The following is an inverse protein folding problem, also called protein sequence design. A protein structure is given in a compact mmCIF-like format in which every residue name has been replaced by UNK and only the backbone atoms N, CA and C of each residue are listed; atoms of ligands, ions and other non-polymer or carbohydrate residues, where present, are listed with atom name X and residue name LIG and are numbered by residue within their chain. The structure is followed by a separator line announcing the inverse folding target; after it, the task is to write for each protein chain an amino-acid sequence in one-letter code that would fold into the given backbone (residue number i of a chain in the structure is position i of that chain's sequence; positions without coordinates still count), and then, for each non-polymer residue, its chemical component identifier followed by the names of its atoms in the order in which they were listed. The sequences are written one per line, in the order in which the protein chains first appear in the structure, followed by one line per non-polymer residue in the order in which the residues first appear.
data_IF_049888771634
#
_entry.id   IF_049888771634
#
_cell.length_a   1.000
_cell.length_b   1.000
_cell.length_c   1.000
_cell.angle_alpha   90.00
_cell.angle_beta   90.00
_cell.angle_gamma   90.00
#
_symmetry.space_group_name_H-M   'P 1'
#
loop_
_entity.id
_entity.type
_entity.pdbx_description
1 polymer ?
#
# COMPACT_ATOMS: atom_id res chain seq x y z
N UNK A 1 2.22 -9.88 -62.29
CA UNK A 1 1.85 -11.51 -61.75
C UNK A 1 1.06 -11.74 -60.49
N UNK A 2 -0.24 -11.43 -60.44
CA UNK A 2 -0.94 -12.78 -60.66
C UNK A 2 -1.09 -13.58 -59.82
N UNK A 3 -2.26 -14.27 -59.06
CA UNK A 3 -3.82 -13.97 -58.87
C UNK A 3 -4.26 -14.58 -58.24
N UNK A 4 -5.86 -14.40 -57.73
CA UNK A 4 -6.67 -16.06 -57.21
C UNK A 4 -6.45 -16.26 -55.74
N UNK A 5 -6.78 -16.58 -54.93
CA UNK A 5 -8.62 -16.98 -55.02
C UNK A 5 -8.77 -17.04 -53.72
N UNK A 6 -9.18 -16.75 -52.89
CA UNK A 6 -11.12 -16.50 -53.13
C UNK A 6 -12.10 -17.43 -52.28
N UNK A 7 -13.30 -17.31 -51.92
CA UNK A 7 -14.14 -18.44 -51.21
C UNK A 7 -14.19 -19.41 -50.14
N UNK A 8 -15.06 -19.22 -49.31
CA UNK A 8 -16.17 -19.14 -49.30
C UNK A 8 -17.17 -19.58 -47.24
N UNK A 9 -17.65 -18.82 -47.18
CA UNK A 9 -18.80 -19.52 -46.82
C UNK A 9 -19.40 -20.66 -45.77
N UNK A 10 -19.76 -20.12 -44.57
CA UNK A 10 -21.63 -20.29 -43.94
C UNK A 10 -21.94 -21.48 -43.67
N UNK A 11 -23.14 -20.93 -42.31
CA UNK A 11 -24.25 -21.99 -42.07
C UNK A 11 -23.69 -22.70 -40.56
N UNK A 12 -24.19 -22.91 -39.92
CA UNK A 12 -25.79 -23.59 -39.27
C UNK A 12 -26.24 -23.42 -38.36
N UNK A 13 -27.58 -22.82 -38.22
CA UNK A 13 -28.46 -22.53 -37.45
C UNK A 13 -28.79 -23.61 -37.51
N UNK A 14 -29.48 -24.26 -35.85
CA UNK A 14 -29.81 -25.83 -35.77
C UNK A 14 -31.62 -25.04 -34.75
N UNK A 15 -32.53 -24.08 -35.75
CA UNK A 15 -33.89 -24.35 -34.92
C UNK A 15 -34.39 -26.07 -34.81
N UNK A 16 -34.82 -26.04 -34.02
CA UNK A 16 -35.94 -27.41 -33.92
C UNK A 16 -36.96 -27.11 -32.77
N UNK A 17 -38.25 -26.76 -34.27
CA UNK A 17 -39.44 -26.69 -33.82
C UNK A 17 -40.01 -27.70 -33.61
N UNK A 18 -40.36 -28.52 -32.38
CA UNK A 18 -41.46 -29.57 -32.51
C UNK A 18 -42.73 -28.90 -32.56
N UNK A 19 -44.37 -29.74 -33.13
CA UNK A 19 -45.22 -29.38 -32.89
C UNK A 19 -45.80 -30.24 -32.31
N UNK A 20 -47.29 -30.33 -31.28
CA UNK A 20 -48.32 -30.64 -31.37
C UNK A 20 -48.64 -32.00 -30.61
N UNK A 21 -49.53 -31.57 -29.21
CA UNK A 21 -50.84 -31.87 -28.32
C UNK A 21 -51.58 -33.57 -28.89
N UNK A 22 -52.08 -33.64 -27.77
CA UNK A 22 -53.09 -33.09 -27.18
C UNK A 22 -53.42 -33.58 -25.80
N UNK A 23 -54.10 -33.10 -25.07
CA UNK A 23 -55.15 -33.00 -24.17
C UNK A 23 -55.37 -34.19 -23.03
N UNK A 24 -55.13 -33.96 -22.02
CA UNK A 24 -55.82 -34.78 -20.49
C UNK A 24 -56.24 -34.03 -19.50
N UNK A 25 -56.80 -33.54 -19.13
CA UNK A 25 -57.72 -32.98 -17.99
C UNK A 25 -57.63 -34.22 -16.99
N UNK A 26 -56.60 -34.00 -15.79
CA UNK A 26 -57.12 -34.44 -14.50
C UNK A 26 -56.99 -33.42 -13.94
N UNK A 27 -57.89 -32.79 -12.58
CA UNK A 27 -57.24 -32.00 -11.24
C UNK A 27 -56.44 -32.96 -10.32
N UNK A 28 -55.75 -32.32 -9.73
CA UNK A 28 -54.94 -32.55 -8.67
C UNK A 28 -53.98 -31.41 -8.03
N UNK A 29 -54.55 -30.26 -7.20
CA UNK A 29 -53.93 -29.55 -6.27
C UNK A 29 -52.98 -29.88 -5.57
N UNK A 30 -51.55 -29.92 -6.59
CA UNK A 30 -50.83 -30.01 -5.35
C UNK A 30 -50.07 -28.36 -5.53
N UNK A 31 -50.70 -27.45 -3.79
CA UNK A 31 -49.64 -26.41 -3.73
C UNK A 31 -48.81 -26.61 -3.35
N UNK A 32 -47.53 -26.46 -3.94
CA UNK A 32 -46.26 -26.22 -3.91
C UNK A 32 -46.04 -25.17 -2.67
N UNK A 33 -46.05 -25.33 -1.41
CA UNK A 33 -45.87 -24.07 -0.86
C UNK A 33 -43.56 -23.97 -1.22
N UNK A 34 -43.34 -22.94 -1.51
CA UNK A 34 -42.04 -22.99 -1.53
C UNK A 34 -42.03 -21.77 -0.23
N UNK A 35 -41.22 -22.75 0.98
CA UNK A 35 -40.53 -22.29 1.94
C UNK A 35 -39.63 -21.00 1.15
N UNK A 36 -40.43 -19.54 1.44
CA UNK A 36 -39.43 -18.76 1.36
C UNK A 36 -38.59 -18.86 3.01
N UNK A 37 -37.23 -18.56 3.01
CA UNK A 37 -36.21 -18.88 4.16
C UNK A 37 -36.73 -17.52 5.14
N UNK A 38 -37.10 -18.16 6.41
CA UNK A 38 -37.77 -17.00 7.05
C UNK A 38 -36.12 -16.08 7.16
N UNK A 39 -37.05 -14.59 6.84
CA UNK A 39 -35.78 -13.23 6.59
C UNK A 39 -35.92 -12.86 8.23
N UNK A 40 -34.79 -13.20 8.64
CA UNK A 40 -34.68 -12.70 9.81
C UNK A 40 -34.42 -11.17 9.58
N UNK A 41 -35.65 -10.11 10.18
CA UNK A 41 -34.63 -9.10 10.76
C UNK A 41 -33.86 -8.39 10.81
N UNK A 42 -32.98 -7.75 9.93
CA UNK A 42 -31.64 -7.65 10.11
C UNK A 42 -31.77 -5.87 10.92
N UNK A 43 -31.38 -6.24 12.31
CA UNK A 43 -31.36 -5.61 13.25
C UNK A 43 -30.49 -4.66 12.68
N UNK A 44 -30.62 -3.47 12.30
CA UNK A 44 -30.04 -2.45 12.44
C UNK A 44 -29.11 -1.63 13.39
N UNK A 45 -29.66 -2.26 14.59
CA UNK A 45 -29.51 -1.66 15.88
C UNK A 45 -27.95 -2.36 16.58
N UNK A 46 -27.19 -1.87 16.06
CA UNK A 46 -25.59 -2.23 17.07
C UNK A 46 -25.92 -1.23 18.50
N UNK A 47 -25.78 -2.35 19.77
CA UNK A 47 -25.26 -2.08 21.13
C UNK A 47 -24.45 -0.94 21.22
N UNK A 48 -23.04 -1.66 20.82
CA UNK A 48 -21.99 -0.67 21.00
C UNK A 48 -21.78 0.77 20.40
N UNK A 49 -22.88 1.04 19.37
CA UNK A 49 -23.21 2.43 19.04
C UNK A 49 -23.64 3.32 19.99
N UNK A 50 -24.67 2.71 20.75
CA UNK A 50 -25.30 3.05 21.76
C UNK A 50 -24.89 3.87 22.95
N UNK A 51 -23.75 2.95 23.01
CA UNK A 51 -22.64 3.51 24.32
C UNK A 51 -22.18 4.91 24.04
N UNK A 52 -22.10 5.68 25.15
CA UNK A 52 -21.48 6.96 25.59
C UNK A 52 -19.64 6.99 24.45
N UNK A 53 -19.88 8.59 24.20
CA UNK A 53 -18.38 8.21 23.23
C UNK A 53 -17.00 8.28 23.99
N UNK A 54 -17.13 8.40 25.58
CA UNK A 54 -16.14 8.06 26.01
C UNK A 54 -16.06 6.42 26.23
N UNK A 55 -16.96 5.64 26.63
CA UNK A 55 -16.72 4.66 26.63
C UNK A 55 -16.27 3.55 25.31
N UNK A 56 -16.94 4.13 24.44
CA UNK A 56 -16.95 3.52 22.73
C UNK A 56 -15.10 3.81 22.41
N UNK A 57 -14.50 5.64 22.81
CA UNK A 57 -13.58 5.52 22.99
C UNK A 57 -12.66 4.62 23.52
N UNK A 58 -12.03 4.47 24.57
CA UNK A 58 -11.91 3.44 25.62
C UNK A 58 -11.85 2.02 25.01
N UNK A 59 -13.06 1.13 24.84
CA UNK A 59 -13.62 0.16 23.53
C UNK A 59 -12.03 0.32 22.49
N UNK A 60 -11.94 1.49 21.67
CA UNK A 60 -11.46 1.80 20.32
C UNK A 60 -9.73 1.40 20.80
N UNK A 61 -9.22 2.13 21.90
CA UNK A 61 -8.10 1.82 22.57
C UNK A 61 -7.66 0.72 22.69
N UNK A 62 -8.55 0.08 23.43
CA UNK A 62 -7.71 -1.69 23.61
C UNK A 62 -8.20 -2.00 22.13
N UNK A 63 -9.34 -1.79 21.53
CA UNK A 63 -8.93 -2.64 20.29
C UNK A 63 -8.04 -2.14 18.69
N UNK A 64 -7.37 -1.24 19.04
CA UNK A 64 -6.45 -0.31 18.26
C UNK A 64 -5.46 -0.33 18.38
N UNK A 65 -4.76 -0.43 19.82
CA UNK A 65 -3.16 -0.33 20.23
C UNK A 65 -2.93 -1.88 20.16
N UNK A 66 -1.75 -1.86 19.71
CA UNK A 66 -1.24 -2.96 19.19
C UNK A 66 0.30 -2.79 20.08
N UNK A 67 -0.07 -3.85 21.15
CA UNK A 67 1.72 -3.85 21.81
C UNK A 67 3.32 -3.82 21.04
N UNK A 68 2.79 -4.37 19.41
CA UNK A 68 3.82 -4.78 18.60
C UNK A 68 3.91 -3.21 17.55
N UNK A 69 4.62 -3.40 17.12
CA UNK A 69 4.98 -2.72 15.51
C UNK A 69 3.99 -2.92 14.66
N UNK A 70 3.83 -1.84 13.85
CA UNK A 70 3.05 -2.47 12.52
C UNK A 70 3.80 -2.30 11.70
N UNK A 71 4.37 -3.27 10.67
CA UNK A 71 4.92 -3.51 9.34
C UNK A 71 3.69 -2.19 8.83
N UNK A 72 4.68 -1.46 7.55
CA UNK A 72 4.09 -0.56 6.52
C UNK A 72 3.84 -1.67 5.32
N UNK A 73 4.72 -2.88 5.21
CA UNK A 73 4.75 -3.53 4.26
C UNK A 73 3.61 -3.85 3.16
N UNK A 74 3.70 -2.73 1.96
CA UNK A 74 2.33 -3.05 1.05
C UNK A 74 1.38 -1.46 1.43
N UNK A 75 1.55 -1.17 2.15
CA UNK A 75 0.91 0.27 2.74
C UNK A 75 0.59 0.52 3.93
N UNK A 76 -0.58 1.43 4.43
CA UNK A 76 -1.14 1.88 5.57
C UNK A 76 -1.62 0.53 5.86
N UNK A 77 -1.88 0.11 6.92
CA UNK A 77 -2.24 -1.34 7.69
C UNK A 77 -4.02 -0.83 7.83
N UNK A 78 -4.99 -1.17 7.44
CA UNK A 78 -6.42 -1.27 7.46
C UNK A 78 -6.56 -2.10 8.16
N UNK A 79 -6.75 -1.63 9.30
CA UNK A 79 -7.51 -2.69 10.82
C UNK A 79 -9.15 -3.10 10.43
N UNK A 80 -9.18 -4.22 10.58
CA UNK A 80 -10.63 -4.61 10.01
C UNK A 80 -11.70 -3.92 10.94
N UNK A 81 -11.77 -3.59 11.72
CA UNK A 81 -12.25 -2.13 12.69
C UNK A 81 -12.60 -1.04 12.30
N UNK A 82 -11.45 -0.67 11.07
CA UNK A 82 -11.58 0.88 10.97
C UNK A 82 -12.46 0.50 9.14
N UNK A 83 -12.43 -0.54 8.57
CA UNK A 83 -13.19 -1.04 7.33
C UNK A 83 -15.01 -1.34 7.90
N UNK A 84 -15.35 -1.72 9.38
CA UNK A 84 -16.80 -1.87 9.86
C UNK A 84 -17.70 -0.73 9.16
N UNK A 85 -17.53 0.27 9.60
CA UNK A 85 -18.69 1.48 9.13
C UNK A 85 -18.27 2.82 9.65
N UNK A 86 -18.44 4.09 9.01
CA UNK A 86 -17.93 5.52 9.12
C UNK A 86 -18.32 5.93 10.56
N UNK A 87 -18.55 5.55 11.76
CA UNK A 87 -18.67 5.93 12.69
C UNK A 87 -17.52 5.47 13.54
N UNK A 88 -17.16 4.11 13.42
CA UNK A 88 -16.48 3.48 14.39
C UNK A 88 -14.86 3.85 13.37
N UNK A 89 -15.15 4.16 12.29
CA UNK A 89 -13.89 4.93 11.63
C UNK A 89 -13.50 6.43 12.05
N UNK A 90 -14.19 6.96 12.30
CA UNK A 90 -13.98 8.29 12.68
C UNK A 90 -13.33 8.64 14.09
N UNK A 91 -14.01 7.62 14.85
CA UNK A 91 -13.78 7.17 16.30
C UNK A 91 -12.37 6.74 16.35
N UNK A 92 -12.03 5.86 15.82
CA UNK A 92 -10.66 5.30 16.35
C UNK A 92 -9.74 5.38 15.33
N UNK A 93 -9.91 6.41 14.52
CA UNK A 93 -8.71 6.33 13.49
C UNK A 93 -8.09 6.87 14.10
N UNK A 94 -8.09 8.15 14.43
CA UNK A 94 -7.35 9.32 15.55
C UNK A 94 -6.55 8.43 16.53
N UNK A 95 -7.38 7.55 17.13
CA UNK A 95 -6.71 6.77 18.50
C UNK A 95 -5.66 5.65 17.82
N UNK A 96 -6.01 5.17 16.88
CA UNK A 96 -5.19 3.49 16.19
C UNK A 96 -3.81 4.78 15.38
N UNK A 97 -3.71 5.62 14.71
CA UNK A 97 -2.44 6.43 14.30
C UNK A 97 -1.86 7.35 15.60
N UNK A 98 -2.24 7.46 16.45
CA UNK A 98 -1.68 8.46 17.56
C UNK A 98 -0.94 7.51 18.56
N UNK A 99 -1.51 6.40 18.66
CA UNK A 99 -1.52 5.78 20.18
C UNK A 99 -0.01 4.26 19.54
N UNK A 100 -0.48 3.71 17.98
CA UNK A 100 0.56 2.89 17.42
C UNK A 100 1.63 3.58 16.88
N UNK A 101 2.19 2.22 17.07
CA UNK A 101 4.25 2.83 16.38
C UNK A 101 4.44 2.00 15.00
N UNK A 102 4.47 2.39 13.88
CA UNK A 102 4.33 2.16 12.38
C UNK A 102 6.13 1.79 12.53
N UNK A 103 6.61 0.89 11.79
CA UNK A 103 7.78 0.45 11.39
C UNK A 103 7.54 0.23 9.19
N UNK A 104 8.62 0.90 8.85
CA UNK A 104 8.72 0.72 7.23
C UNK A 104 9.79 -0.24 7.29
N UNK A 105 9.91 -0.94 6.54
CA UNK A 105 10.85 -1.86 6.29
C UNK A 105 11.52 -1.53 4.91
N UNK A 106 13.03 -1.28 5.35
CA UNK A 106 13.86 -0.52 4.07
C UNK A 106 14.82 -2.08 3.48
N UNK A 107 14.31 -2.38 2.25
CA UNK A 107 15.03 -3.55 1.97
C UNK A 107 15.94 -3.12 0.87
N UNK A 108 17.13 -3.21 0.75
CA UNK A 108 18.30 -2.45 -0.53
C UNK A 108 17.88 -1.62 -1.01
N UNK A 109 17.68 -0.81 -0.04
CA UNK A 109 17.47 1.02 -0.71
C UNK A 109 16.02 1.20 -1.65
N UNK A 110 15.41 0.31 -1.52
CA UNK A 110 13.84 -0.08 -2.74
C UNK A 110 12.58 1.22 -1.82
N UNK A 111 12.77 2.08 -2.77
CA UNK A 111 11.86 3.57 -2.16
C UNK A 111 10.48 3.15 -2.45
N UNK A 112 9.55 1.87 -3.14
CA UNK A 112 8.71 1.90 -3.26
C UNK A 112 7.29 2.15 -2.31
N UNK A 113 8.02 1.36 -1.21
CA UNK A 113 7.08 1.64 -0.11
C UNK A 113 6.96 2.89 0.39
N UNK A 114 7.91 3.63 -0.07
CA UNK A 114 7.55 5.75 0.61
C UNK A 114 7.04 5.86 -0.53
N UNK A 115 7.02 5.76 -1.94
CA UNK A 115 5.92 6.09 -2.60
C UNK A 115 4.77 6.13 -2.65
N UNK A 116 4.04 4.77 -2.22
CA UNK A 116 2.27 4.90 -2.25
C UNK A 116 1.90 5.05 -0.69
N UNK A 117 2.89 5.28 0.47
CA UNK A 117 2.84 5.81 1.22
C UNK A 117 2.73 7.03 1.60
N UNK A 118 3.36 8.14 0.85
CA UNK A 118 3.77 9.56 1.17
C UNK A 118 2.44 10.58 0.77
N UNK A 119 1.68 10.08 -0.16
CA UNK A 119 0.54 10.91 -0.15
C UNK A 119 0.09 10.97 1.09
N UNK A 120 -1.14 9.50 1.94
CA UNK A 120 -1.93 9.17 2.82
C UNK A 120 -1.08 9.82 3.79
N UNK A 121 0.18 9.56 3.93
CA UNK A 121 1.26 9.47 5.34
C UNK A 121 0.96 11.32 6.00
N UNK A 122 1.20 11.90 4.36
CA UNK A 122 1.20 13.31 4.60
C UNK A 122 0.32 13.99 5.10
N UNK A 123 -1.07 13.75 4.84
CA UNK A 123 -2.51 14.31 5.03
C UNK A 123 -2.65 13.42 6.70
N UNK A 124 -2.13 12.28 7.03
CA UNK A 124 -1.98 12.03 8.14
C UNK A 124 -1.42 12.65 8.79
N UNK A 125 0.01 13.00 8.83
CA UNK A 125 0.85 14.08 9.83
C UNK A 125 -0.13 15.39 9.92
N UNK A 126 -0.54 15.78 8.76
CA UNK A 126 -0.68 17.10 8.70
C UNK A 126 -2.26 16.98 9.94
N UNK A 127 -3.11 15.99 9.64
CA UNK A 127 -4.20 16.03 10.87
C UNK A 127 -4.37 15.42 12.16
N UNK A 128 -3.30 14.84 12.05
CA UNK A 128 -3.10 14.11 13.32
C UNK A 128 -1.67 13.85 14.30
N UNK A 129 -0.54 14.98 13.50
CA UNK A 129 0.36 15.01 13.58
C UNK A 129 1.52 13.34 14.30
N UNK A 130 0.74 12.61 13.34
CA UNK A 130 1.32 11.20 13.81
C UNK A 130 3.38 11.15 13.47
N UNK A 131 3.44 10.02 14.24
CA UNK A 131 5.19 9.93 13.88
C UNK A 131 5.63 8.82 13.65
N UNK A 132 5.42 8.41 12.35
CA UNK A 132 6.10 7.26 11.85
C UNK A 132 7.32 7.19 12.03
N UNK A 133 7.64 5.74 12.81
CA UNK A 133 9.17 5.32 13.03
C UNK A 133 9.78 4.77 11.65
N UNK A 134 10.69 4.59 11.06
CA UNK A 134 10.96 4.20 9.75
C UNK A 134 11.92 3.21 10.39
N UNK A 135 12.48 1.84 10.36
CA UNK A 135 13.73 0.96 10.68
C UNK A 135 14.24 0.22 10.08
N UNK A 136 15.09 0.55 9.56
CA UNK A 136 15.70 -0.48 8.42
C UNK A 136 15.95 -2.01 9.47
N UNK A 137 14.92 -2.81 8.46
CA UNK A 137 15.22 -4.11 8.87
C UNK A 137 15.90 -4.88 7.89
N UNK A 138 16.92 -5.62 7.89
CA UNK A 138 17.99 -6.38 7.37
C UNK A 138 18.94 -6.24 6.70
N UNK A 139 19.93 -7.01 6.33
CA UNK A 139 21.45 -6.81 6.06
C UNK A 139 21.11 -5.25 4.81
N UNK A 140 21.67 -4.02 4.77
CA UNK A 140 21.43 -3.27 3.73
C UNK A 140 22.68 -3.87 2.92
N UNK A 141 22.13 -4.94 1.82
CA UNK A 141 22.83 -5.17 0.73
C UNK A 141 23.36 -3.81 -0.27
N UNK A 142 24.20 -3.87 -0.64
CA UNK A 142 24.38 -2.29 -1.76
C UNK A 142 23.85 -2.89 -2.49
N UNK A 143 23.08 -2.02 -3.52
CA UNK A 143 21.90 -2.00 -4.69
C UNK A 143 21.82 -0.28 -5.21
N UNK A 144 22.90 -0.53 -5.91
CA UNK A 144 23.17 1.30 -6.77
C UNK A 144 21.53 1.26 -7.60
N UNK A 145 20.99 0.86 -8.79
CA UNK A 145 19.89 1.15 -9.13
C UNK A 145 18.82 1.47 -7.91
N UNK A 146 18.58 0.81 -7.25
CA UNK A 146 17.63 1.23 -5.90
C UNK A 146 17.91 2.39 -5.38
N UNK A 147 19.49 2.67 -5.06
CA UNK A 147 20.02 3.93 -3.90
C UNK A 147 19.40 5.13 -5.58
N UNK A 148 19.94 4.98 -7.02
CA UNK A 148 20.04 5.80 -7.14
C UNK A 148 18.22 6.36 -7.86
N UNK A 149 16.94 5.17 -8.20
CA UNK A 149 16.32 5.18 -7.84
C UNK A 149 15.41 5.83 -6.83
N UNK A 150 15.59 5.72 -5.70
CA UNK A 150 15.19 6.37 -4.41
C UNK A 150 16.18 8.07 -4.28
N UNK A 151 17.42 8.02 -4.59
CA UNK A 151 17.53 9.61 -4.96
C UNK A 151 16.98 10.65 -5.63
N UNK A 152 16.71 9.66 -7.21
CA UNK A 152 16.17 10.52 -7.75
C UNK A 152 14.48 11.04 -7.50
N UNK A 153 13.54 10.07 -6.50
CA UNK A 153 12.59 10.53 -6.23
C UNK A 153 12.39 11.22 -5.01
N UNK A 154 13.79 11.38 -4.17
CA UNK A 154 13.85 12.24 -3.22
C UNK A 154 14.01 13.91 -3.61
N UNK A 155 14.69 13.67 -5.12
CA UNK A 155 15.15 14.97 -5.77
C UNK A 155 13.95 15.01 -6.13
N UNK A 156 12.62 14.51 -6.92
CA UNK A 156 11.46 14.97 -7.11
C UNK A 156 10.58 15.63 -6.27
N UNK A 157 11.06 15.03 -5.21
CA UNK A 157 10.33 15.44 -3.76
C UNK A 157 9.12 14.25 -3.52
N UNK A 158 8.95 13.22 -4.27
CA UNK A 158 8.30 11.84 -3.68
C UNK A 158 8.44 11.28 -3.00
N UNK A 159 9.88 11.14 -2.28
CA UNK A 159 10.09 10.53 -1.47
C UNK A 159 10.25 11.91 0.03
N UNK A 160 9.98 11.54 1.35
CA UNK A 160 10.36 12.58 2.52
C UNK A 160 11.75 12.03 3.14
N UNK A 161 12.41 12.97 4.01
CA UNK A 161 13.82 12.69 4.61
C UNK A 161 13.23 11.35 5.54
N UNK A 162 14.03 10.08 5.11
CA UNK A 162 14.32 9.36 6.05
C UNK A 162 15.23 8.49 6.08
N UNK A 163 16.15 8.83 6.04
CA UNK A 163 17.80 8.74 6.06
C UNK A 163 18.52 8.92 7.57
N UNK A 164 19.02 8.29 7.61
CA UNK A 164 20.02 8.64 9.01
C UNK A 164 20.43 9.83 8.64
N UNK A 165 20.19 11.09 9.72
CA UNK A 165 20.93 12.20 9.50
C UNK A 165 22.68 11.68 9.91
N UNK A 166 23.41 12.27 9.29
CA UNK A 166 24.59 11.81 9.16
C UNK A 166 25.30 12.14 10.72
N UNK A 167 24.61 12.83 11.43
CA UNK A 167 24.63 13.25 13.02
C UNK A 167 24.24 12.09 13.74
N UNK A 168 23.41 11.23 13.51
CA UNK A 168 23.08 10.41 14.28
C UNK A 168 23.71 8.72 13.85
N UNK A 169 24.71 8.98 12.72
CA UNK A 169 25.41 7.30 12.81
C UNK A 169 26.22 7.29 14.01
N UNK A 170 26.28 6.49 14.65
CA UNK A 170 27.44 6.09 15.77
C UNK A 170 28.62 5.98 14.87
N UNK A 171 30.32 6.69 15.32
CA UNK A 171 31.29 7.01 14.80
C UNK A 171 31.94 5.40 14.28
N UNK A 172 31.16 4.46 15.02
CA UNK A 172 31.66 2.86 14.51
C UNK A 172 31.03 2.15 13.09
N UNK A 173 30.06 2.89 12.87
CA UNK A 173 29.12 2.70 11.50
C UNK A 173 30.21 3.00 10.25
N UNK A 174 30.43 2.30 9.39
CA UNK A 174 31.16 2.56 8.17
C UNK A 174 31.16 3.72 7.58
N UNK A 175 32.36 3.85 6.82
CA UNK A 175 32.64 5.22 5.92
C UNK A 175 31.47 5.49 5.11
N UNK A 176 30.72 4.36 4.37
CA UNK A 176 29.82 4.01 3.48
C UNK A 176 28.62 4.88 3.93
N UNK A 177 28.06 4.71 5.14
CA UNK A 177 27.30 5.50 6.03
C UNK A 177 27.02 6.94 5.96
N UNK A 178 28.22 7.67 6.31
CA UNK A 178 29.09 8.88 5.93
C UNK A 178 28.54 9.09 4.43
N UNK A 179 29.04 8.65 3.63
CA UNK A 179 29.01 8.65 2.34
C UNK A 179 27.62 9.09 1.58
N UNK A 180 27.25 8.14 1.96
CA UNK A 180 25.69 8.17 1.24
C UNK A 180 24.69 9.44 1.90
N UNK A 181 24.90 9.70 3.44
CA UNK A 181 24.40 10.47 3.95
C UNK A 181 24.52 12.27 2.88
N UNK A 182 25.99 11.87 2.45
CA UNK A 182 26.88 13.02 2.06
C UNK A 182 26.24 13.09 0.38
N UNK A 183 25.38 12.10 -0.08
CA UNK A 183 25.00 11.75 -1.13
C UNK A 183 23.67 12.32 -1.71
N UNK A 184 22.40 12.20 -0.43
CA UNK A 184 21.34 12.91 -0.05
C UNK A 184 21.85 14.26 0.34
N UNK A 185 22.56 14.72 1.20
CA UNK A 185 22.93 16.16 1.01
C UNK A 185 22.91 16.57 0.04
N UNK A 186 23.81 16.11 -1.18
CA UNK A 186 24.09 16.68 -2.19
C UNK A 186 23.02 16.75 -3.25
N UNK A 187 21.44 16.03 -2.99
CA UNK A 187 20.72 16.28 -4.08
C UNK A 187 19.64 16.95 -3.25
N UNK A 188 19.23 17.50 -1.77
CA UNK A 188 18.85 18.35 -1.39
C UNK A 188 19.46 19.70 -1.50
N UNK A 189 20.49 19.75 -1.78
CA UNK A 189 21.47 20.97 -2.06
C UNK A 189 20.74 21.54 -3.62
N UNK A 190 20.76 20.44 -4.50
CA UNK A 190 21.11 20.45 -5.94
C UNK A 190 19.46 20.28 -6.58
N UNK A 191 18.63 20.68 -5.83
CA UNK A 191 16.77 20.62 -5.82
C UNK A 191 16.54 21.90 -7.17
N UNK A 192 17.83 22.74 -7.61
CA UNK A 192 17.57 23.55 -8.47
C UNK A 192 18.00 23.10 -9.63
N UNK A 193 18.96 22.39 -9.83
CA UNK A 193 19.79 21.66 -10.37
C UNK A 193 18.67 20.63 -11.34
N UNK A 194 19.08 20.06 -12.94
CA UNK A 194 18.41 18.94 -13.26
C UNK A 194 19.21 17.74 -12.60
N UNK A 195 18.30 16.72 -13.32
CA UNK A 195 18.33 15.67 -12.77
C UNK A 195 19.86 14.78 -13.36
N UNK A 196 19.98 15.11 -14.57
CA UNK A 196 20.93 14.41 -15.70
C UNK A 196 22.58 15.52 -14.65
N UNK A 197 22.43 16.33 -14.08
CA UNK A 197 23.79 17.18 -13.50
C UNK A 197 23.89 16.52 -11.81
N UNK A 198 22.93 16.15 -11.31
CA UNK A 198 23.14 15.76 -10.11
C UNK A 198 23.72 13.91 -10.32
N UNK A 199 23.47 12.95 -10.82
CA UNK A 199 23.53 11.88 -11.97
C UNK A 199 24.52 11.80 -12.28
N UNK A 200 25.23 12.47 -12.82
CA UNK A 200 26.62 12.75 -13.21
C UNK A 200 27.46 13.01 -11.73
N UNK A 201 27.06 13.56 -10.87
CA UNK A 201 28.10 13.76 -9.84
C UNK A 201 27.77 12.74 -8.91
N UNK A 202 26.54 11.90 -8.85
CA UNK A 202 26.30 10.97 -7.85
C UNK A 202 27.21 9.44 -8.73
N UNK A 203 27.56 9.41 -9.86
CA UNK A 203 28.11 8.29 -10.91
C UNK A 203 29.57 8.30 -9.79
N UNK A 204 30.06 9.67 -10.27
CA UNK A 204 31.45 9.61 -9.08
C UNK A 204 31.20 9.28 -8.02
N UNK A 205 30.85 9.74 -6.65
CA UNK A 205 30.53 8.85 -5.60
C UNK A 205 29.74 7.17 -5.26
N UNK A 206 29.54 6.43 -6.89
CA UNK A 206 29.51 5.15 -6.56
C UNK A 206 30.89 4.49 -7.30
N UNK A 207 31.68 5.09 -7.98
CA UNK A 207 33.38 5.08 -7.81
C UNK A 207 33.98 5.02 -6.56
N UNK A 208 33.62 5.70 -5.78
CA UNK A 208 34.35 5.87 -4.32
C UNK A 208 33.75 5.15 -3.75
N UNK A 209 32.20 4.89 -3.24
CA UNK A 209 31.28 3.48 -2.94
C UNK A 209 31.82 2.26 -3.26
N UNK A 210 32.30 1.53 -4.54
CA UNK A 210 32.79 0.22 -4.98
C UNK A 210 34.59 0.06 -4.48
N UNK A 211 35.11 1.71 -4.54
CA UNK A 211 36.40 1.34 -3.83
C UNK A 211 36.43 1.40 -2.55
N UNK A 212 35.60 1.87 -1.86
CA UNK A 212 35.60 1.57 0.18
C UNK A 212 34.48 -0.17 0.25
N UNK A 213 33.81 -0.16 -0.41
CA UNK A 213 33.43 -1.35 -0.54
C UNK A 213 32.91 -2.31 -1.72
N UNK A 214 33.47 -3.35 -1.86
CA UNK A 214 33.25 -3.65 -3.19
C UNK A 214 31.85 -4.76 -3.82
N UNK A 215 31.20 -4.89 -2.67
CA UNK A 215 29.90 -5.27 -3.05
C UNK A 215 28.76 -4.21 -3.29
N UNK A 216 29.19 -2.83 -3.69
CA UNK A 216 28.27 -1.98 -4.59
C UNK A 216 28.99 -2.40 -5.87
N UNK A 217 30.06 -2.97 -6.80
CA UNK A 217 29.76 -3.33 -7.87
C UNK A 217 29.13 -3.33 -8.42
#
# INVERSE_FOLDING_TARGET
MADSSDQQAQLSEAKDTNTREPRGTDDTTTTTAVLTPPQVPVSTHCPLLELPPELRNSIWEYAVTEQAKLPLDGGIPELPLLLACKQIREEAWPIFYLQNKFTVRDTDYNSDIYTHTTKRSRELKRRYKIRFQYKTIGTRMPNWPNLMTRLHRYHEGLVSHHFIKPSRVPKSESVTNGLLGVMFKTVENSKSRSWAQVEMLLEEYHRVLVRIDARWE
#
